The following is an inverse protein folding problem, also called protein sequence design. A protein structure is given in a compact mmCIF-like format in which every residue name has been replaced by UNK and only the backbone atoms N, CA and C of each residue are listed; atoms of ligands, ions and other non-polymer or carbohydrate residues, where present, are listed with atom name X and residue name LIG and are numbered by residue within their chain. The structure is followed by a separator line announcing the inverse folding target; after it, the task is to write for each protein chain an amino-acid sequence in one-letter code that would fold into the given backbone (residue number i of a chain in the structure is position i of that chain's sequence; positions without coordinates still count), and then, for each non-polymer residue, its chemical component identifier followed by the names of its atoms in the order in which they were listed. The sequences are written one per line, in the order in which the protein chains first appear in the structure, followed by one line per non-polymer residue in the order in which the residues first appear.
data_IF_992293774133
#
_entry.id   IF_992293774133
#
_cell.length_a   1.000
_cell.length_b   1.000
_cell.length_c   1.000
_cell.angle_alpha   90.00
_cell.angle_beta   90.00
_cell.angle_gamma   90.00
#
_symmetry.space_group_name_H-M   'P 1'
#
loop_
_entity.id
_entity.type
_entity.pdbx_description
1 polymer ?
#
# COMPACT_ATOMS: atom_id res chain seq x y z
N UNK A 1 -25.44 -15.06 -33.19
CA UNK A 1 -24.52 -15.07 -32.98
C UNK A 1 -22.96 -15.97 -32.53
N UNK A 2 -21.68 -15.33 -32.28
CA UNK A 2 -20.86 -16.01 -31.51
C UNK A 2 -20.39 -15.34 -30.84
N UNK A 3 -20.57 -16.37 -29.53
CA UNK A 3 -20.14 -15.55 -28.52
C UNK A 3 -18.66 -16.43 -28.02
N UNK A 4 -17.86 -15.33 -27.02
CA UNK A 4 -16.71 -15.98 -26.19
C UNK A 4 -17.15 -15.69 -24.38
N UNK A 5 -16.62 -16.26 -23.65
CA UNK A 5 -17.32 -16.36 -22.09
C UNK A 5 -15.97 -16.47 -21.38
N UNK A 6 -15.98 -16.02 -20.12
CA UNK A 6 -15.00 -15.47 -19.28
C UNK A 6 -14.75 -17.04 -19.14
N UNK A 7 -14.37 -17.98 -17.85
CA UNK A 7 -14.35 -19.11 -16.84
C UNK A 7 -15.52 -18.87 -15.85
N UNK A 8 -15.62 -17.79 -15.30
CA UNK A 8 -17.05 -17.21 -14.30
C UNK A 8 -18.33 -16.97 -15.01
N UNK A 9 -18.11 -17.00 -16.15
CA UNK A 9 -19.82 -16.97 -16.88
C UNK A 9 -19.43 -18.45 -17.67
N UNK A 10 -18.86 -19.48 -17.60
CA UNK A 10 -19.03 -20.48 -17.97
C UNK A 10 -19.22 -21.86 -16.99
N UNK A 11 -18.92 -21.86 -15.61
CA UNK A 11 -18.76 -21.83 -14.57
C UNK A 11 -20.40 -21.42 -13.76
N UNK A 12 -20.91 -20.45 -14.11
CA UNK A 12 -22.30 -20.00 -13.77
C UNK A 12 -23.53 -20.72 -15.04
N UNK A 13 -23.72 -20.76 -15.81
CA UNK A 13 -23.71 -21.82 -16.52
C UNK A 13 -24.18 -23.06 -16.52
N UNK A 14 -23.18 -23.79 -15.60
CA UNK A 14 -23.01 -25.01 -14.98
C UNK A 14 -21.98 -25.75 -16.02
N UNK A 15 -21.09 -25.06 -17.08
CA UNK A 15 -20.16 -25.91 -17.79
C UNK A 15 -18.73 -25.57 -17.40
N UNK A 16 -18.25 -27.09 -17.76
CA UNK A 16 -16.84 -26.22 -18.00
C UNK A 16 -16.36 -25.26 -18.86
N UNK A 17 -14.76 -25.35 -19.00
CA UNK A 17 -14.36 -24.40 -20.15
C UNK A 17 -14.19 -25.05 -20.99
N UNK A 18 -14.06 -26.14 -21.70
CA UNK A 18 -14.19 -27.05 -22.29
C UNK A 18 -15.50 -27.64 -22.90
N UNK A 19 -16.43 -28.13 -21.99
CA UNK A 19 -17.78 -28.46 -22.75
C UNK A 19 -18.74 -27.11 -23.04
N UNK A 20 -18.46 -25.87 -22.76
CA UNK A 20 -18.92 -24.48 -23.16
C UNK A 20 -18.56 -24.65 -24.61
N UNK A 21 -17.68 -24.62 -25.47
CA UNK A 21 -17.33 -24.77 -26.66
C UNK A 21 -18.19 -25.33 -27.60
N UNK A 22 -18.97 -24.37 -28.48
CA UNK A 22 -19.83 -25.24 -29.17
C UNK A 22 -20.85 -25.49 -28.72
N UNK A 23 -21.49 -25.01 -27.40
CA UNK A 23 -22.94 -24.97 -27.24
C UNK A 23 -23.70 -24.19 -27.55
N UNK A 24 -25.27 -23.93 -27.44
CA UNK A 24 -25.99 -23.13 -28.03
C UNK A 24 -26.17 -21.98 -26.51
N UNK A 25 -26.33 -20.98 -27.00
CA UNK A 25 -26.62 -19.63 -25.79
C UNK A 25 -27.73 -19.15 -26.75
N UNK A 26 -28.38 -18.49 -25.70
CA UNK A 26 -29.38 -17.09 -25.98
C UNK A 26 -29.28 -16.00 -24.70
N UNK A 27 -29.05 -15.30 -25.55
CA UNK A 27 -28.45 -13.92 -24.57
C UNK A 27 -29.80 -12.97 -25.40
N UNK A 28 -31.04 -13.10 -24.27
CA UNK A 28 -32.70 -12.44 -24.57
C UNK A 28 -32.55 -12.58 -26.10
N UNK A 29 -33.01 -11.89 -27.11
CA UNK A 29 -33.53 -12.26 -28.23
C UNK A 29 -31.98 -12.52 -29.61
N UNK A 30 -30.89 -12.67 -28.69
CA UNK A 30 -29.71 -13.27 -29.32
C UNK A 30 -29.68 -14.66 -29.29
N UNK A 31 -29.53 -15.18 -30.08
CA UNK A 31 -29.38 -16.70 -30.53
C UNK A 31 -28.22 -16.66 -30.69
N UNK A 32 -26.74 -18.10 -30.92
CA UNK A 32 -25.73 -17.91 -31.12
C UNK A 32 -24.77 -19.21 -30.52
N UNK A 33 -23.35 -19.59 -31.16
CA UNK A 33 -22.99 -20.75 -30.05
C UNK A 33 -21.87 -19.67 -29.45
N UNK A 34 -21.06 -20.61 -28.40
CA UNK A 34 -20.14 -19.95 -27.48
C UNK A 34 -19.24 -21.13 -28.97
N UNK A 35 -18.15 -20.43 -28.91
CA UNK A 35 -16.65 -20.12 -29.63
C UNK A 35 -15.58 -20.05 -28.89
N UNK A 36 -15.70 -19.72 -27.71
CA UNK A 36 -14.01 -19.87 -27.17
C UNK A 36 -14.99 -19.92 -25.55
N UNK A 37 -13.95 -20.02 -24.68
CA UNK A 37 -13.70 -19.54 -23.23
C UNK A 37 -12.08 -18.79 -22.93
N UNK A 38 -12.21 -17.77 -22.28
CA UNK A 38 -11.39 -17.40 -22.18
C UNK A 38 -11.53 -17.01 -20.47
N UNK A 39 -10.01 -16.85 -20.04
CA UNK A 39 -9.36 -16.96 -18.56
C UNK A 39 -10.36 -15.73 -17.98
N UNK A 40 -10.46 -15.88 -17.03
CA UNK A 40 -11.14 -14.63 -16.08
C UNK A 40 -9.92 -13.26 -16.35
N UNK A 41 -10.35 -12.37 -16.55
CA UNK A 41 -10.10 -11.09 -16.28
C UNK A 41 -10.48 -9.84 -15.42
N UNK A 42 -9.77 -8.92 -15.26
CA UNK A 42 -10.52 -7.77 -14.47
C UNK A 42 -11.31 -6.77 -15.18
N UNK A 43 -12.45 -6.62 -15.47
CA UNK A 43 -12.75 -6.13 -16.07
C UNK A 43 -13.43 -4.50 -15.60
N UNK A 44 -13.89 -4.33 -14.11
CA UNK A 44 -14.19 -3.87 -12.97
C UNK A 44 -13.19 -3.48 -11.64
N UNK A 45 -13.79 -2.84 -10.98
CA UNK A 45 -13.07 -2.46 -9.64
C UNK A 45 -12.35 -4.09 -9.13
N UNK A 46 -10.95 -3.44 -8.69
CA UNK A 46 -10.59 -5.37 -8.06
C UNK A 46 -11.56 -5.42 -6.38
N UNK A 47 -12.30 -4.42 -6.38
CA UNK A 47 -12.92 -4.39 -4.95
C UNK A 47 -14.06 -5.58 -5.05
N UNK A 48 -14.78 -5.56 -6.83
CA UNK A 48 -15.76 -6.57 -6.92
C UNK A 48 -14.93 -8.18 -7.29
N UNK A 49 -15.72 -9.11 -7.15
CA UNK A 49 -15.48 -10.34 -7.97
C UNK A 49 -15.39 -10.31 -9.33
N UNK A 50 -14.62 -11.39 -9.94
CA UNK A 50 -14.67 -11.06 -11.56
C UNK A 50 -16.09 -11.68 -11.50
N UNK A 51 -16.89 -11.07 -12.54
CA UNK A 51 -18.56 -11.44 -12.88
C UNK A 51 -18.09 -12.09 -14.19
N UNK A 52 -19.47 -13.02 -14.04
CA UNK A 52 -19.41 -13.13 -15.51
C UNK A 52 -19.53 -12.52 -16.70
N UNK A 53 -19.13 -12.75 -17.70
CA UNK A 53 -18.98 -11.72 -18.61
C UNK A 53 -18.80 -12.44 -19.96
N UNK A 54 -19.60 -12.07 -20.92
CA UNK A 54 -20.19 -12.28 -22.66
C UNK A 54 -19.62 -11.28 -23.40
N UNK A 55 -18.27 -11.94 -24.40
CA UNK A 55 -18.20 -10.92 -25.53
C UNK A 55 -18.97 -11.59 -26.69
N UNK A 56 -19.22 -11.06 -27.33
CA UNK A 56 -19.96 -11.27 -28.72
C UNK A 56 -19.60 -10.22 -29.81
N UNK A 57 -19.78 -9.90 -31.09
CA UNK A 57 -20.08 -9.29 -32.46
C UNK A 57 -21.25 -8.58 -32.43
N UNK A 58 -21.29 -6.81 -32.43
CA UNK A 58 -22.41 -6.47 -32.91
C UNK A 58 -22.40 -5.47 -33.67
N UNK A 59 -23.23 -4.79 -34.46
CA UNK A 59 -23.13 -4.31 -35.67
C UNK A 59 -23.27 -2.79 -34.97
N UNK A 60 -23.67 -2.25 -33.99
CA UNK A 60 -23.30 -0.59 -33.36
C UNK A 60 -22.51 -0.81 -32.21
N UNK A 61 -21.37 -0.11 -32.24
CA UNK A 61 -20.85 0.24 -31.13
C UNK A 61 -20.84 1.88 -30.85
N UNK A 62 -20.90 2.02 -29.35
CA UNK A 62 -20.74 3.33 -29.19
C UNK A 62 -19.08 4.04 -29.12
N UNK A 63 -18.01 3.07 -29.04
CA UNK A 63 -16.82 3.59 -29.02
C UNK A 63 -15.88 2.32 -29.60
N UNK A 64 -14.52 3.14 -30.12
CA UNK A 64 -13.72 2.03 -30.68
C UNK A 64 -12.53 1.95 -30.26
N UNK A 65 -12.18 0.81 -29.55
CA UNK A 65 -10.96 0.36 -28.63
C UNK A 65 -9.46 0.57 -29.85
N UNK A 66 -8.52 1.31 -29.70
CA UNK A 66 -7.41 1.24 -31.00
C UNK A 66 -6.12 1.03 -29.81
N UNK A 67 -5.55 -0.22 -30.07
CA UNK A 67 -4.54 0.02 -29.39
C UNK A 67 -3.43 0.23 -30.43
N UNK A 68 -2.34 1.55 -29.82
CA UNK A 68 -0.98 2.02 -30.03
C UNK A 68 -0.38 1.25 -29.52
N UNK A 69 1.25 1.26 -30.15
CA UNK A 69 2.74 1.38 -30.39
C UNK A 69 3.37 2.08 -28.94
N UNK A 70 2.55 3.40 -28.96
CA UNK A 70 3.18 4.33 -27.86
C UNK A 70 4.54 5.23 -28.73
N UNK A 71 5.14 5.01 -30.02
CA UNK A 71 5.27 5.76 -30.59
C UNK A 71 4.89 6.78 -31.11
N UNK A 72 5.40 8.15 -31.68
CA UNK A 72 4.65 9.22 -32.56
C UNK A 72 3.49 9.32 -31.78
N UNK A 73 3.02 9.48 -30.56
CA UNK A 73 1.43 9.84 -29.85
C UNK A 73 0.97 10.58 -31.06
N UNK A 74 1.71 11.88 -30.95
CA UNK A 74 1.06 13.08 -31.51
C UNK A 74 0.46 12.80 -32.94
N UNK A 75 1.52 12.42 -33.77
CA UNK A 75 1.35 11.85 -35.42
C UNK A 75 0.03 11.17 -35.06
N UNK A 76 0.44 10.20 -34.33
CA UNK A 76 -0.59 9.47 -34.86
C UNK A 76 -2.26 9.76 -33.95
N UNK A 77 -2.48 10.18 -33.26
CA UNK A 77 -3.60 10.76 -32.65
C UNK A 77 -4.52 12.48 -33.97
N UNK A 78 -3.19 12.84 -34.51
CA UNK A 78 -3.59 14.10 -35.34
C UNK A 78 -4.33 13.36 -36.76
N UNK A 79 -3.64 11.70 -37.05
CA UNK A 79 -3.69 10.66 -38.25
C UNK A 79 -5.27 10.65 -38.16
N UNK A 80 -5.56 9.98 -36.63
CA UNK A 80 -6.80 9.81 -36.44
C UNK A 80 -8.13 10.37 -36.42
N UNK A 81 -7.69 11.39 -35.93
CA UNK A 81 -8.31 12.84 -35.87
C UNK A 81 -8.99 12.87 -37.40
N UNK A 82 -7.69 13.33 -38.35
CA UNK A 82 -8.18 13.45 -39.88
C UNK A 82 -8.96 12.67 -40.43
N UNK A 83 -8.68 11.36 -40.00
CA UNK A 83 -9.59 10.12 -41.09
C UNK A 83 -11.09 10.06 -40.37
N UNK A 84 -11.24 10.07 -38.63
CA UNK A 84 -12.53 10.42 -38.11
C UNK A 84 -13.36 11.40 -38.93
N UNK A 85 -12.65 12.76 -38.91
CA UNK A 85 -13.53 13.43 -39.57
C UNK A 85 -14.14 13.47 -41.09
N UNK A 86 -12.99 12.69 -41.78
CA UNK A 86 -13.38 12.15 -43.14
C UNK A 86 -14.76 11.28 -43.07
N UNK A 87 -14.71 10.29 -42.02
CA UNK A 87 -15.39 9.25 -42.11
C UNK A 87 -16.89 9.61 -41.64
N UNK A 88 -16.98 10.22 -40.43
CA UNK A 88 -17.91 10.87 -39.88
C UNK A 88 -17.77 12.35 -39.41
N UNK A 89 -18.33 13.04 -40.39
CA UNK A 89 -18.52 14.67 -40.33
C UNK A 89 -19.17 15.31 -39.09
N UNK A 90 -19.86 14.41 -39.09
CA UNK A 90 -21.36 14.86 -37.70
C UNK A 90 -21.01 14.78 -36.72
N UNK A 91 -19.61 14.09 -36.06
CA UNK A 91 -19.72 13.38 -34.50
C UNK A 91 -18.19 13.93 -33.85
N UNK A 92 -18.24 14.80 -32.98
CA UNK A 92 -17.31 15.28 -32.63
C UNK A 92 -15.44 13.83 -32.60
N UNK A 93 -14.53 14.58 -32.79
CA UNK A 93 -13.25 13.57 -32.41
C UNK A 93 -13.17 13.57 -30.91
N UNK A 94 -13.81 12.43 -29.98
CA UNK A 94 -13.18 12.35 -28.70
C UNK A 94 -12.71 11.04 -28.32
N UNK A 95 -11.70 11.30 -27.36
CA UNK A 95 -10.85 9.64 -27.04
C UNK A 95 -10.39 9.79 -26.00
N UNK A 96 -10.44 9.20 -25.29
CA UNK A 96 -10.13 8.94 -23.79
C UNK A 96 -8.68 7.85 -23.97
N UNK A 97 -8.36 7.67 -23.12
CA UNK A 97 -6.85 6.70 -22.43
C UNK A 97 -7.57 5.76 -21.30
N UNK A 98 -7.56 4.92 -21.44
CA UNK A 98 -8.49 3.15 -20.47
C UNK A 98 -7.00 3.19 -19.14
N UNK A 99 -5.81 3.76 -19.58
CA UNK A 99 -5.41 4.03 -18.23
C UNK A 99 -6.09 4.79 -17.30
N UNK A 100 -6.29 6.17 -17.56
CA UNK A 100 -6.92 6.76 -16.80
C UNK A 100 -8.54 6.60 -16.26
N UNK A 101 -9.10 5.75 -17.30
CA UNK A 101 -10.21 5.55 -16.37
C UNK A 101 -9.51 4.52 -15.41
N UNK A 102 -8.86 3.59 -15.97
CA UNK A 102 -8.24 2.18 -14.21
C UNK A 102 -7.90 3.58 -13.64
N UNK A 103 -7.19 4.40 -13.43
CA UNK A 103 -6.71 5.23 -12.44
C UNK A 103 -7.92 5.74 -11.80
N UNK A 104 -9.15 6.44 -12.15
CA UNK A 104 -10.35 6.72 -11.76
C UNK A 104 -10.94 5.82 -11.36
N UNK A 105 -10.89 4.52 -10.91
CA UNK A 105 -11.00 3.28 -9.87
C UNK A 105 -10.34 3.61 -8.73
N UNK A 106 -9.40 3.98 -8.75
CA UNK A 106 -7.88 3.83 -7.56
C UNK A 106 -7.99 4.88 -6.88
N UNK A 107 -8.16 5.95 -7.41
CA UNK A 107 -8.28 7.21 -6.74
C UNK A 107 -8.72 7.69 -5.51
N UNK A 108 -9.43 7.03 -4.96
CA UNK A 108 -9.82 7.24 -3.78
C UNK A 108 -8.60 6.74 -2.93
N UNK A 109 -8.21 5.38 -3.21
CA UNK A 109 -7.09 4.41 -2.04
C UNK A 109 -6.24 5.33 -2.53
N UNK A 110 -5.31 5.40 -3.29
CA UNK A 110 -4.38 6.32 -3.43
C UNK A 110 -4.10 7.76 -2.83
N UNK A 111 -5.38 7.96 -2.65
CA UNK A 111 -5.77 9.69 -1.92
C UNK A 111 -5.48 9.16 -0.38
N UNK A 112 -6.46 8.33 -0.08
CA UNK A 112 -6.14 7.36 1.24
C UNK A 112 -4.92 6.76 1.92
N UNK A 113 -4.22 6.22 1.05
CA UNK A 113 -2.82 6.12 1.07
C UNK A 113 -1.69 7.36 1.71
N UNK A 114 -1.90 8.14 0.65
CA UNK A 114 -1.22 9.79 0.59
C UNK A 114 -1.67 9.92 2.01
N UNK A 115 -3.04 10.36 2.55
CA UNK A 115 -3.39 10.91 3.60
C UNK A 115 -2.82 10.02 4.73
N UNK A 116 -2.94 8.41 4.95
CA UNK A 116 -2.04 8.20 6.06
C UNK A 116 -0.66 7.76 6.14
N UNK A 117 0.30 8.22 5.04
CA UNK A 117 1.35 8.64 4.96
C UNK A 117 1.90 9.76 5.85
N UNK A 118 0.69 10.48 5.72
CA UNK A 118 1.02 12.01 5.90
C UNK A 118 0.71 11.97 7.97
N UNK A 119 -0.05 10.98 8.10
CA UNK A 119 -0.39 10.99 9.15
C UNK A 119 0.68 10.17 10.04
N UNK A 120 1.11 8.93 9.48
CA UNK A 120 2.27 7.92 10.15
C UNK A 120 3.64 9.36 9.91
N UNK A 121 3.85 9.79 9.36
CA UNK A 121 4.65 10.84 9.18
C UNK A 121 4.85 11.87 10.52
N UNK A 122 3.88 11.96 10.84
CA UNK A 122 3.39 13.32 11.98
C UNK A 122 3.61 12.52 13.36
N UNK A 123 3.15 10.79 13.10
CA UNK A 123 2.81 10.15 14.36
C UNK A 123 4.04 9.20 14.94
N UNK A 124 5.26 9.24 13.77
CA UNK A 124 6.56 9.07 13.94
C UNK A 124 7.21 10.26 14.30
N UNK A 125 7.18 12.00 14.45
CA UNK A 125 7.43 13.12 14.55
C UNK A 125 7.57 13.07 15.95
N UNK A 126 6.10 13.04 16.54
CA UNK A 126 5.09 12.77 17.94
C UNK A 126 6.39 11.99 18.73
N UNK A 127 5.99 11.11 18.71
CA UNK A 127 6.59 9.52 18.94
C UNK A 127 7.97 10.08 19.62
N UNK A 128 8.94 10.96 18.22
CA UNK A 128 10.31 10.78 18.34
C UNK A 128 10.38 11.58 19.78
N UNK A 129 9.82 12.78 19.24
CA UNK A 129 10.01 13.89 20.83
C UNK A 129 9.47 13.66 21.87
N UNK A 130 8.07 12.53 22.31
CA UNK A 130 8.03 12.02 23.41
C UNK A 130 8.92 11.25 23.52
N UNK A 131 9.63 10.22 22.86
CA UNK A 131 10.53 9.65 23.40
C UNK A 131 12.11 10.55 23.92
N UNK A 132 12.24 11.55 22.81
CA UNK A 132 13.11 12.63 23.49
C UNK A 132 13.17 13.29 25.08
N UNK A 133 11.61 13.24 25.17
CA UNK A 133 11.57 13.78 26.55
C UNK A 133 11.08 13.05 27.25
N UNK A 134 11.34 11.96 27.36
CA UNK A 134 10.91 10.97 28.57
C UNK A 134 12.42 10.43 28.93
N UNK A 135 13.70 10.19 27.43
CA UNK A 135 14.80 10.38 28.06
C UNK A 135 15.57 11.42 28.41
N UNK A 136 15.21 12.46 28.36
CA UNK A 136 15.34 13.40 28.78
C UNK A 136 16.06 13.75 30.15
N UNK A 137 14.19 13.50 30.51
CA UNK A 137 13.99 13.20 32.13
C UNK A 137 14.79 12.59 32.63
N UNK A 138 14.10 11.51 32.22
CA UNK A 138 14.83 9.87 32.75
C UNK A 138 16.37 10.53 33.44
N UNK A 139 17.01 10.54 32.09
CA UNK A 139 18.35 11.23 32.13
C UNK A 139 18.66 12.41 33.52
N UNK A 140 18.26 13.12 33.66
CA UNK A 140 18.21 14.02 34.39
C UNK A 140 17.74 13.76 35.95
N UNK A 141 17.16 13.08 36.09
CA UNK A 141 16.49 11.84 37.26
C UNK A 141 17.38 11.01 37.89
N UNK A 142 18.49 10.92 36.48
CA UNK A 142 19.31 9.71 37.65
C UNK A 142 20.43 10.38 37.71
N UNK A 143 21.04 11.43 37.54
CA UNK A 143 22.12 12.40 37.70
C UNK A 143 22.89 12.33 38.64
N UNK A 144 22.20 12.58 40.22
CA UNK A 144 22.96 12.17 40.87
C UNK A 144 23.97 10.98 41.00
N UNK A 145 22.92 9.77 40.53
CA UNK A 145 23.47 8.13 40.25
C UNK A 145 24.42 8.00 39.34
N UNK A 146 24.58 8.65 38.59
CA UNK A 146 24.94 8.72 37.40
C UNK A 146 26.45 9.34 37.82
N UNK A 147 26.50 10.62 38.39
CA UNK A 147 27.57 11.87 39.26
C UNK A 147 28.72 10.34 39.92
N UNK A 148 27.59 9.48 40.97
CA UNK A 148 28.40 8.85 42.14
C UNK A 148 29.02 7.50 40.95
N UNK A 149 28.30 7.05 40.54
CA UNK A 149 28.89 5.74 39.68
C UNK A 149 29.88 6.41 38.39
N UNK A 150 30.11 7.32 38.29
CA UNK A 150 31.53 8.50 38.05
C UNK A 150 32.45 8.11 38.36
N UNK A 151 32.12 8.95 39.24
CA UNK A 151 33.56 8.85 40.42
C UNK A 151 33.93 7.86 40.78
N UNK A 152 33.06 6.82 40.89
CA UNK A 152 33.85 5.59 41.35
C UNK A 152 34.23 4.69 40.32
N UNK A 153 34.42 4.99 39.20
CA UNK A 153 35.04 5.06 37.76
C UNK A 153 34.42 3.87 37.31
N UNK A 154 32.85 4.05 36.70
CA UNK A 154 32.00 3.52 35.86
C UNK A 154 32.28 4.28 34.36
N UNK A 155 32.49 3.41 33.75
CA UNK A 155 32.62 3.82 32.22
C UNK A 155 31.33 4.43 31.63
N UNK A 156 31.52 5.33 30.82
CA UNK A 156 30.19 5.98 30.34
C UNK A 156 29.49 5.01 29.44
N UNK A 157 29.82 3.41 29.13
CA UNK A 157 29.42 2.70 28.21
C UNK A 157 28.60 2.27 28.75
N UNK A 158 28.81 1.94 30.22
CA UNK A 158 27.97 1.04 30.98
C UNK A 158 26.42 1.83 31.74
N UNK A 159 26.81 3.07 31.65
CA UNK A 159 25.53 4.14 31.81
C UNK A 159 24.93 4.43 30.48
N UNK A 160 25.24 4.18 29.72
CA UNK A 160 24.79 4.08 28.07
C UNK A 160 23.68 2.72 28.13
N UNK A 161 24.11 1.58 28.28
CA UNK A 161 23.88 0.28 28.36
C UNK A 161 22.58 0.06 29.12
N UNK A 162 23.05 0.79 30.24
CA UNK A 162 21.56 0.73 31.83
C UNK A 162 20.43 1.51 30.97
N UNK A 163 20.63 2.36 30.73
CA UNK A 163 19.75 3.53 30.18
C UNK A 163 18.61 3.20 28.91
N UNK A 164 19.63 2.51 27.76
CA UNK A 164 19.28 1.89 26.82
C UNK A 164 18.55 0.63 26.87
N UNK A 165 18.59 -0.18 27.79
CA UNK A 165 18.12 -1.53 28.49
C UNK A 165 16.19 -1.26 28.72
N UNK A 166 16.41 -0.57 29.79
CA UNK A 166 15.50 -0.02 29.63
C UNK A 166 14.14 0.53 28.79
N UNK A 167 14.59 1.17 27.79
CA UNK A 167 13.91 1.38 26.87
C UNK A 167 13.85 0.60 25.62
N UNK A 168 14.53 -0.49 25.21
CA UNK A 168 14.65 -1.18 24.38
C UNK A 168 13.58 -2.45 25.00
N UNK A 169 13.19 -2.67 26.54
CA UNK A 169 12.31 -2.99 26.88
C UNK A 169 10.81 -2.91 26.38
N UNK A 170 10.64 -1.59 26.61
CA UNK A 170 9.50 -1.22 26.47
C UNK A 170 9.28 -0.69 24.91
N UNK A 171 10.41 -0.83 23.74
CA UNK A 171 10.03 -0.84 22.73
C UNK A 171 9.49 -2.14 22.33
N UNK A 172 10.34 -3.44 22.93
CA UNK A 172 10.15 -4.58 22.55
C UNK A 172 8.22 -4.75 22.93
N UNK A 173 8.03 -4.59 23.98
CA UNK A 173 6.81 -4.70 24.61
C UNK A 173 5.64 -3.75 23.62
N UNK A 174 5.87 -2.98 23.31
CA UNK A 174 5.44 -1.71 22.43
C UNK A 174 4.69 -3.09 20.90
N UNK A 175 5.92 -3.07 20.08
CA UNK A 175 6.08 -4.14 19.41
C UNK A 175 5.24 -5.00 19.37
N UNK A 176 5.41 -6.19 20.44
CA UNK A 176 4.52 -7.42 20.62
C UNK A 176 3.13 -6.92 20.64
N UNK A 177 2.63 -5.90 20.91
CA UNK A 177 1.05 -5.57 21.09
C UNK A 177 0.80 -4.53 19.60
N UNK A 178 1.71 -4.10 18.84
CA UNK A 178 1.31 -3.49 17.79
C UNK A 178 1.17 -4.28 16.97
N UNK A 179 2.07 -5.25 16.78
CA UNK A 179 2.02 -6.33 15.41
C UNK A 179 0.54 -6.98 15.18
N UNK A 180 0.09 -7.65 16.35
CA UNK A 180 -1.09 -8.28 16.14
C UNK A 180 -2.42 -7.37 15.95
N UNK A 181 -2.52 -6.13 16.70
CA UNK A 181 -3.20 -5.35 16.22
C UNK A 181 -3.03 -4.63 14.50
N UNK A 182 -1.73 -4.50 13.86
CA UNK A 182 -1.58 -4.05 12.84
C UNK A 182 -1.73 -4.95 11.71
N UNK A 183 -1.87 -6.30 12.22
CA UNK A 183 -1.78 -7.53 11.49
C UNK A 183 -4.06 -7.59 11.53
N UNK A 184 -4.13 -7.54 12.36
CA UNK A 184 -5.87 -7.91 12.66
C UNK A 184 -6.27 -6.52 11.58
N UNK A 185 -5.81 -4.92 11.80
CA UNK A 185 -6.36 -4.16 10.98
C UNK A 185 -6.09 -4.04 9.81
N UNK A 186 -5.24 -4.79 9.38
CA UNK A 186 -4.78 -5.01 7.84
C UNK A 186 -5.74 -6.38 7.34
N UNK A 187 -5.62 -7.75 7.89
CA UNK A 187 -6.45 -8.21 7.44
C UNK A 187 -8.02 -8.15 7.54
N UNK A 188 -8.30 -7.09 8.42
CA UNK A 188 -10.10 -6.48 8.17
C UNK A 188 -9.95 -5.98 6.95
N UNK A 189 -9.03 -4.95 6.51
CA UNK A 189 -9.34 -3.51 5.69
C UNK A 189 -9.03 -4.63 4.30
N UNK A 190 -8.46 -5.95 4.28
CA UNK A 190 -8.31 -6.24 3.12
C UNK A 190 -9.27 -7.41 2.91
N UNK A 191 -9.88 -7.88 3.79
CA UNK A 191 -11.33 -8.51 3.60
C UNK A 191 -12.05 -7.87 2.56
N UNK A 192 -12.49 -6.42 2.42
CA UNK A 192 -13.25 -5.97 1.22
C UNK A 192 -12.55 -5.90 -0.31
N UNK A 193 -11.34 -6.96 -0.42
CA UNK A 193 -10.65 -6.85 -2.02
C UNK A 193 -11.48 -8.36 -2.00
N UNK A 194 -12.04 -8.60 -2.65
CA UNK A 194 -11.97 -9.95 -3.58
C UNK A 194 -10.78 -10.79 -4.21
N UNK A 195 -10.35 -9.94 -4.67
CA UNK A 195 -8.57 -10.22 -4.64
C UNK A 195 -7.38 -9.85 -4.02
N UNK A 196 -6.95 -10.64 -2.96
CA UNK A 196 -6.15 -10.35 -2.00
C UNK A 196 -4.76 -10.96 -2.31
N UNK A 197 -3.62 -9.75 -1.91
CA UNK A 197 -2.13 -10.14 -2.02
C UNK A 197 -2.11 -10.73 -0.54
N UNK A 198 -1.33 -11.67 -0.63
CA UNK A 198 -0.76 -12.39 0.59
C UNK A 198 -0.06 -11.13 1.38
N UNK A 199 -0.07 -11.10 2.85
CA UNK A 199 0.56 -10.31 3.66
C UNK A 199 1.55 -11.08 4.07
N UNK A 200 2.83 -10.35 3.04
CA UNK A 200 4.52 -10.84 3.54
C UNK A 200 4.93 -10.27 5.17
N UNK A 201 5.12 -11.49 6.16
CA UNK A 201 5.45 -11.10 7.19
C UNK A 201 6.85 -10.44 7.22
N UNK A 202 7.67 -10.39 6.38
CA UNK A 202 9.23 -9.84 6.03
C UNK A 202 8.73 -7.82 6.18
N UNK A 203 7.40 -7.53 5.96
CA UNK A 203 7.09 -6.06 6.40
C UNK A 203 7.28 -5.92 7.92
N UNK A 204 6.49 -6.88 9.00
CA UNK A 204 6.45 -6.80 9.96
C UNK A 204 7.94 -7.09 10.73
N UNK A 205 8.47 -7.49 10.19
CA UNK A 205 10.18 -7.76 10.49
C UNK A 205 11.12 -6.27 10.55
N UNK A 206 10.88 -5.64 8.98
CA UNK A 206 11.14 -5.11 8.59
C UNK A 206 11.51 -3.90 9.75
N UNK A 207 10.25 -3.42 9.67
CA UNK A 207 9.13 -2.41 10.65
C UNK A 207 9.99 -2.42 12.00
N UNK A 208 9.84 -3.63 12.45
CA UNK A 208 10.38 -3.84 13.94
C UNK A 208 11.77 -3.90 14.12
N UNK A 209 12.33 -3.99 12.96
CA UNK A 209 14.02 -3.49 13.41
C UNK A 209 14.14 -2.15 12.91
N UNK A 210 13.53 -0.99 12.22
CA UNK A 210 13.54 -0.04 11.65
C UNK A 210 13.39 0.42 13.00
N UNK A 211 12.63 0.44 13.45
CA UNK A 211 11.79 1.04 14.73
C UNK A 211 12.41 1.04 16.28
N UNK A 212 12.97 -0.55 16.56
CA UNK A 212 14.44 -0.81 17.38
C UNK A 212 15.43 -0.14 17.05
N UNK A 213 15.86 0.57 15.96
CA UNK A 213 17.44 0.98 16.03
C UNK A 213 17.26 2.29 15.60
N UNK A 214 15.89 2.62 15.29
CA UNK A 214 15.99 4.09 15.33
C UNK A 214 15.51 4.76 17.38
N UNK A 215 14.98 3.97 17.81
CA UNK A 215 14.54 4.07 19.57
C UNK A 215 16.40 4.16 19.98
N UNK A 216 16.91 3.17 19.40
CA UNK A 216 18.63 2.66 20.18
C UNK A 216 19.28 4.53 19.81
N UNK A 217 19.10 5.02 18.25
CA UNK A 217 19.81 5.79 18.43
C UNK A 217 19.30 7.23 18.68
N UNK A 218 18.15 7.26 19.13
CA UNK A 218 17.30 8.76 19.74
C UNK A 218 18.20 7.97 21.21
N UNK A 219 18.20 7.34 21.72
CA UNK A 219 18.26 7.10 23.11
C UNK A 219 19.97 6.66 23.21
N UNK A 220 20.66 6.77 22.52
CA UNK A 220 22.14 6.36 22.82
C UNK A 220 22.52 8.19 23.01
N UNK A 221 21.73 8.86 21.46
CA UNK A 221 22.65 9.57 21.30
C UNK A 221 22.10 10.89 22.87
N UNK A 222 21.26 10.38 23.57
CA UNK A 222 20.79 11.73 24.86
C UNK A 222 21.88 10.69 25.82
N UNK A 223 21.75 9.63 25.74
CA UNK A 223 22.57 9.60 26.96
C UNK A 223 23.87 9.63 26.71
N UNK A 224 24.43 9.95 25.79
CA UNK A 224 25.87 10.42 25.40
C UNK A 224 26.25 12.01 25.92
N UNK A 225 25.02 12.67 25.47
CA UNK A 225 25.17 14.12 25.73
C UNK A 225 24.84 13.95 27.06
N UNK A 226 23.82 13.12 28.08
CA UNK A 226 23.97 13.35 29.36
C UNK A 226 25.44 13.02 29.85
N UNK A 227 25.94 11.84 29.76
CA UNK A 227 26.93 11.20 30.79
C UNK A 227 28.49 12.50 29.96
N UNK A 228 28.38 13.15 28.97
CA UNK A 228 29.26 14.22 28.37
C UNK A 228 29.51 15.35 29.30
N UNK A 229 27.77 15.67 29.98
CA UNK A 229 27.44 17.00 30.51
C UNK A 229 28.73 17.02 31.49
N UNK A 230 28.86 18.01 32.20
CA UNK A 230 30.37 18.34 32.91
C UNK A 230 29.93 18.07 34.38
N UNK A 231 30.08 17.51 34.76
CA UNK A 231 29.55 17.05 36.47
C UNK A 231 30.05 18.20 37.45
N UNK A 232 30.79 18.98 37.28
CA UNK A 232 31.72 19.83 38.17
C UNK A 232 30.40 21.05 38.42
N UNK A 233 29.22 21.25 37.22
CA UNK A 233 28.47 22.38 37.81
C UNK A 233 27.37 21.95 38.08
N UNK A 234 27.00 20.72 38.36
CA UNK A 234 25.44 19.97 38.75
C UNK A 234 26.09 19.91 40.16
N UNK A 235 27.43 19.61 40.75
CA UNK A 235 27.51 19.67 42.11
C UNK A 235 27.56 20.82 42.95
N UNK A 236 27.88 22.00 42.15
CA UNK A 236 28.18 23.45 42.82
C UNK A 236 27.01 24.59 42.81
N UNK A 237 25.39 23.84 42.32
CA UNK A 237 24.46 24.71 42.47
C UNK A 237 23.34 23.77 43.33
N UNK A 238 23.61 23.23 44.40
CA UNK A 238 23.19 23.42 45.94
C UNK A 238 24.23 24.24 46.74
#
# INVERSE_FOLDING_TARGET
YHFILNESAARELGWTPQEAVNKKMYMGPRAGTVKAVVKDFHFESLHNPIKPFVLFTELRGRELLVKLNGQHFQRTISFLESKWKSLVPGRPFEYRFMDEDYNKLYNAEIRLGKIMDVFAAIAILLACLGLFGLSSYAAQQRIKEIGIRKVLGASVSNIIVALSKDFIRLTVIAIAIALPVAGWATAKWLQDFSYRTDINWSIYVIASIVTTLFTLAAVSFQAIRAAVANPVKSLRTE
#
